data_IF_134731577042
#
_entry.id   IF_134731577042
#
_cell.length_a   1.000
_cell.length_b   1.000
_cell.length_c   1.000
_cell.angle_alpha   90.00
_cell.angle_beta   90.00
_cell.angle_gamma   90.00
#
_symmetry.space_group_name_H-M   'P 1'
#
loop_
_entity.id
_entity.type
_entity.pdbx_description
1 polymer ?
#
# COMPACT_ATOMS: atom_id res chain seq x y z
N UNK A 1 7.53 11.44 14.68
CA UNK A 1 8.73 11.20 14.63
C UNK A 1 9.35 12.69 13.87
N UNK A 2 10.74 12.71 13.49
CA UNK A 2 11.44 14.00 13.88
C UNK A 2 11.77 13.94 11.98
N UNK A 3 10.44 14.69 11.58
CA UNK A 3 10.75 14.84 10.12
C UNK A 3 10.69 16.54 9.45
N UNK A 4 10.55 17.58 9.81
CA UNK A 4 10.21 19.00 10.04
C UNK A 4 11.80 19.07 9.42
N UNK A 5 11.64 20.09 8.07
CA UNK A 5 13.31 20.64 8.19
C UNK A 5 13.95 19.62 7.29
N UNK A 6 13.87 18.54 6.95
CA UNK A 6 14.48 17.95 6.33
C UNK A 6 14.63 17.37 4.72
N UNK A 7 15.07 17.01 3.87
CA UNK A 7 14.91 17.28 2.31
C UNK A 7 13.53 16.10 2.28
N UNK A 8 12.48 16.79 0.89
CA UNK A 8 11.35 16.38 0.37
C UNK A 8 12.24 15.84 -1.06
N UNK A 9 11.34 14.87 -1.53
CA UNK A 9 11.89 13.78 -2.58
C UNK A 9 11.11 14.80 -3.80
N UNK A 10 11.66 14.83 -4.94
CA UNK A 10 11.33 15.14 -6.23
C UNK A 10 10.61 13.76 -6.97
N UNK A 11 10.03 12.85 -6.23
CA UNK A 11 9.65 11.88 -6.77
C UNK A 11 8.34 11.60 -6.01
N UNK A 12 7.42 13.17 -5.74
CA UNK A 12 5.93 13.41 -5.38
C UNK A 12 5.12 13.64 -6.65
N UNK A 13 4.34 13.11 -6.98
CA UNK A 13 3.47 13.12 -8.48
C UNK A 13 2.34 13.33 -7.86
N UNK A 14 1.54 14.83 -7.65
CA UNK A 14 0.59 15.33 -7.16
C UNK A 14 -0.14 15.59 -8.26
N UNK A 15 -1.31 14.71 -8.08
CA UNK A 15 -2.50 14.28 -8.81
C UNK A 15 -3.95 14.73 -8.29
N UNK A 16 -3.92 14.96 -7.26
CA UNK A 16 -5.03 15.54 -6.40
C UNK A 16 -5.40 17.13 -6.81
N UNK A 17 -6.99 17.08 -6.97
CA UNK A 17 -7.84 17.31 -7.76
C UNK A 17 -7.77 17.39 -9.53
N UNK A 18 -7.11 16.69 -9.89
CA UNK A 18 -6.65 15.97 -11.10
C UNK A 18 -8.67 15.52 -11.53
N UNK A 19 -9.21 16.20 -12.84
CA UNK A 19 -10.60 15.79 -13.20
C UNK A 19 -10.55 14.49 -13.23
N UNK A 20 -11.72 13.46 -12.41
CA UNK A 20 -11.69 12.14 -12.58
C UNK A 20 -12.21 11.51 -13.92
N UNK A 21 -11.50 11.32 -14.11
CA UNK A 21 -11.67 10.45 -15.46
C UNK A 21 -13.25 9.54 -15.16
N UNK A 22 -14.09 10.52 -15.59
CA UNK A 22 -15.27 9.16 -15.65
C UNK A 22 -14.85 7.95 -16.86
N UNK A 23 -14.65 7.18 -16.57
CA UNK A 23 -14.63 5.81 -17.54
C UNK A 23 -16.51 6.05 -18.14
N UNK A 24 -16.11 6.16 -19.40
CA UNK A 24 -17.38 5.91 -20.27
C UNK A 24 -17.52 4.54 -20.40
N UNK A 25 -18.42 3.26 -19.32
CA UNK A 25 -18.83 2.72 -19.39
C UNK A 25 -19.12 2.25 -20.66
N UNK A 26 -18.70 1.71 -21.72
CA UNK A 26 -19.00 1.70 -22.46
C UNK A 26 -19.60 0.00 -22.48
N UNK A 27 -20.85 -0.27 -22.46
CA UNK A 27 -21.17 -1.74 -22.48
C UNK A 27 -20.38 -3.01 -23.28
N UNK A 28 -19.38 -3.44 -22.14
CA UNK A 28 -18.37 -3.94 -22.42
C UNK A 28 -18.39 -5.18 -21.52
N UNK A 29 -17.79 -5.99 -21.52
CA UNK A 29 -17.05 -7.44 -20.69
C UNK A 29 -16.97 -6.91 -19.38
N UNK A 30 -16.63 -6.01 -18.82
CA UNK A 30 -16.24 -5.27 -17.72
C UNK A 30 -17.77 -4.59 -16.98
N UNK A 31 -18.67 -4.65 -16.88
CA UNK A 31 -19.97 -4.11 -16.75
C UNK A 31 -20.53 -5.66 -16.22
N UNK A 32 -20.33 -6.42 -17.29
CA UNK A 32 -20.73 -8.06 -16.66
C UNK A 32 -20.58 -8.91 -15.70
N UNK A 33 -19.04 -8.62 -15.49
CA UNK A 33 -18.43 -8.96 -14.45
C UNK A 33 -18.80 -8.13 -13.08
N UNK A 34 -18.79 -6.88 -13.16
CA UNK A 34 -19.25 -6.17 -12.03
C UNK A 34 -21.09 -6.81 -11.41
N UNK A 35 -21.60 -6.83 -12.40
CA UNK A 35 -22.89 -7.57 -11.80
C UNK A 35 -23.15 -8.87 -11.78
N UNK A 36 -22.29 -9.68 -12.13
CA UNK A 36 -21.85 -11.16 -11.12
C UNK A 36 -20.77 -11.00 -10.09
N UNK A 37 -20.26 -10.17 -10.01
CA UNK A 37 -20.00 -9.72 -8.43
C UNK A 37 -21.34 -9.46 -7.36
N UNK A 38 -21.73 -8.56 -8.50
CA UNK A 38 -22.83 -8.54 -7.03
C UNK A 38 -23.89 -8.99 -6.77
N UNK A 39 -24.30 -9.71 -8.28
CA UNK A 39 -24.55 -10.92 -7.78
C UNK A 39 -24.63 -12.04 -7.16
N UNK A 40 -23.30 -12.55 -6.63
CA UNK A 40 -22.38 -13.34 -6.08
C UNK A 40 -22.06 -13.04 -4.85
N UNK A 41 -22.75 -11.12 -4.36
CA UNK A 41 -22.58 -10.95 -2.73
C UNK A 41 -23.93 -10.80 -2.72
N UNK A 42 -25.14 -11.61 -2.98
CA UNK A 42 -26.59 -11.26 -2.82
C UNK A 42 -26.82 -9.83 -2.74
N UNK A 43 -26.04 -8.94 -3.48
CA UNK A 43 -27.26 -7.30 -4.35
C UNK A 43 -27.65 -7.39 -5.17
N UNK A 44 -28.75 -6.74 -5.54
CA UNK A 44 -29.30 -6.15 -6.15
C UNK A 44 -28.93 -6.19 -7.95
N UNK A 45 -28.78 -6.25 -8.71
CA UNK A 45 -27.96 -5.98 -9.98
C UNK A 45 -29.12 -5.29 -10.66
N UNK A 46 -30.57 -5.02 -10.41
CA UNK A 46 -30.45 -3.70 -11.99
C UNK A 46 -30.57 -2.39 -10.93
N UNK A 47 -30.31 -2.60 -9.02
CA UNK A 47 -30.12 -1.31 -8.71
C UNK A 47 -28.78 -0.68 -8.78
N UNK A 48 -27.90 -1.72 -9.33
CA UNK A 48 -26.38 -0.98 -9.59
C UNK A 48 -26.61 -1.04 -11.27
N UNK A 49 -27.28 -1.18 -12.25
CA UNK A 49 -27.69 -0.77 -13.86
C UNK A 49 -28.53 0.82 -13.54
N UNK A 50 -29.21 0.69 -12.59
CA UNK A 50 -29.75 2.18 -12.52
C UNK A 50 -28.96 3.52 -12.40
N UNK A 51 -27.67 2.99 -11.19
CA UNK A 51 -27.03 3.74 -11.09
C UNK A 51 -25.73 3.86 -11.82
N UNK A 52 -25.95 3.01 -12.98
CA UNK A 52 -24.57 3.36 -13.87
C UNK A 52 -25.52 3.50 -14.74
N UNK A 53 -26.87 3.80 -15.50
CA UNK A 53 -27.41 4.38 -16.12
C UNK A 53 -27.51 6.17 -16.23
N UNK A 54 -26.70 6.74 -17.07
CA UNK A 54 -27.12 8.40 -17.47
C UNK A 54 -28.20 8.99 -17.16
N UNK A 55 -28.74 9.66 -16.26
CA UNK A 55 -29.69 10.22 -16.26
C UNK A 55 -30.12 10.31 -17.77
N UNK A 56 -31.24 10.43 -18.79
CA UNK A 56 -31.38 10.86 -19.70
C UNK A 56 -32.15 12.47 -19.30
N UNK A 57 -31.19 13.14 -19.91
CA UNK A 57 -31.58 14.41 -20.18
C UNK A 57 -29.99 15.05 -20.55
N UNK A 58 -30.46 15.51 -21.40
CA UNK A 58 -29.32 16.43 -22.46
C UNK A 58 -28.27 16.44 -22.77
N UNK A 59 -27.69 16.19 -24.64
CA UNK A 59 -26.56 15.93 -24.99
C UNK A 59 -25.98 17.08 -25.26
N UNK A 60 -25.64 18.34 -24.36
CA UNK A 60 -24.96 18.71 -24.05
C UNK A 60 -23.49 18.44 -23.65
N UNK A 61 -22.30 18.68 -23.92
CA UNK A 61 -21.37 18.55 -23.67
C UNK A 61 -21.01 18.60 -21.90
N UNK A 62 -20.91 17.36 -21.25
CA UNK A 62 -20.21 17.13 -19.90
C UNK A 62 -19.16 18.23 -19.79
N UNK A 63 -19.49 19.61 -19.01
CA UNK A 63 -18.06 20.46 -18.91
C UNK A 63 -16.81 19.20 -18.11
N UNK A 64 -15.76 18.96 -18.60
CA UNK A 64 -14.96 17.94 -18.08
C UNK A 64 -14.87 18.80 -16.41
N UNK A 65 -14.87 17.45 -15.87
CA UNK A 65 -15.25 17.72 -14.37
C UNK A 65 -14.65 18.88 -13.50
N UNK A 66 -15.01 20.01 -13.37
CA UNK A 66 -14.04 21.25 -13.27
C UNK A 66 -12.58 20.43 -11.76
N UNK A 67 -11.55 21.01 -12.08
CA UNK A 67 -10.75 20.40 -11.23
C UNK A 67 -11.09 20.53 -9.92
N UNK A 68 -10.82 19.68 -8.94
CA UNK A 68 -11.53 19.08 -7.18
C UNK A 68 -10.46 20.46 -6.68
N UNK A 69 -10.43 21.06 -6.36
CA UNK A 69 -9.57 22.43 -4.95
C UNK A 69 -9.35 21.17 -4.16
N UNK A 70 -7.68 21.31 -4.46
CA UNK A 70 -6.99 20.61 -3.34
C UNK A 70 -7.24 21.17 -1.85
N UNK A 71 -7.59 20.32 -1.00
CA UNK A 71 -7.73 20.98 0.78
C UNK A 71 -6.39 21.01 1.48
N UNK A 72 -6.59 22.99 1.56
CA UNK A 72 -5.26 23.69 2.26
C UNK A 72 -4.49 22.78 3.30
N UNK A 73 -5.95 22.55 4.07
CA UNK A 73 -5.05 21.30 5.19
C UNK A 73 -4.36 20.23 4.92
N UNK A 74 -4.31 19.28 3.75
CA UNK A 74 -3.41 18.36 3.59
C UNK A 74 -1.56 18.76 3.43
N UNK A 75 -1.70 20.41 2.53
CA UNK A 75 -0.20 20.24 2.90
C UNK A 75 0.84 19.97 3.31
N UNK A 76 0.88 19.93 4.47
CA UNK A 76 1.41 19.70 5.71
C UNK A 76 1.62 18.26 5.57
N UNK A 77 0.41 17.10 5.17
CA UNK A 77 0.99 16.33 5.40
C UNK A 77 1.92 15.30 3.75
N UNK A 78 1.37 16.37 2.75
CA UNK A 78 1.92 16.39 1.61
C UNK A 78 3.28 16.68 1.84
N UNK A 79 3.57 17.53 2.35
CA UNK A 79 5.20 17.71 3.19
C UNK A 79 5.67 16.73 3.72
N UNK A 80 5.01 16.21 4.74
CA UNK A 80 5.49 14.57 5.60
C UNK A 80 5.66 13.61 4.60
N UNK A 81 4.72 13.45 3.74
CA UNK A 81 5.27 12.08 2.94
C UNK A 81 6.42 11.95 2.01
N UNK A 82 6.16 13.56 1.71
CA UNK A 82 7.23 13.90 0.54
C UNK A 82 9.02 13.72 1.46
N UNK A 83 8.89 14.23 2.48
CA UNK A 83 10.38 13.99 3.51
C UNK A 83 10.24 12.39 3.85
N UNK A 84 9.56 11.45 4.39
CA UNK A 84 9.52 10.39 4.55
C UNK A 84 9.81 9.61 3.29
N UNK A 85 9.44 9.70 1.91
CA UNK A 85 10.22 9.04 0.69
C UNK A 85 11.49 9.76 0.47
N UNK A 86 11.87 10.72 0.51
CA UNK A 86 13.36 11.13 0.48
C UNK A 86 13.90 10.02 1.72
N UNK A 87 13.86 10.04 2.88
CA UNK A 87 14.43 9.41 4.15
C UNK A 87 14.44 7.79 3.13
N UNK A 88 13.51 7.32 2.66
CA UNK A 88 13.44 5.78 2.11
C UNK A 88 14.28 5.76 1.01
N UNK A 89 14.49 6.86 0.19
CA UNK A 89 15.12 6.64 -0.96
C UNK A 89 16.77 6.90 -0.50
N UNK A 90 16.62 7.97 0.27
CA UNK A 90 18.36 8.09 1.12
C UNK A 90 18.91 6.38 1.48
N UNK A 91 18.41 5.29 2.11
CA UNK A 91 18.31 4.53 2.90
C UNK A 91 18.67 3.52 1.82
N UNK A 92 17.68 3.48 0.60
CA UNK A 92 17.53 2.42 -0.33
C UNK A 92 18.64 2.39 -1.03
N UNK A 93 19.38 3.38 -1.76
CA UNK A 93 20.08 4.24 -2.58
C UNK A 93 21.86 3.24 -2.05
N UNK A 94 21.74 3.85 -0.69
CA UNK A 94 22.90 3.39 0.16
C UNK A 94 23.09 1.70 -0.14
N UNK A 95 22.20 0.82 0.55
CA UNK A 95 21.44 -0.64 0.91
C UNK A 95 22.12 -1.27 -1.18
N UNK A 96 20.93 -0.59 -1.64
CA UNK A 96 21.47 -1.37 -3.06
C UNK A 96 23.05 -0.81 -4.01
N UNK A 97 23.94 -0.38 -3.69
CA UNK A 97 25.16 0.30 -3.54
C UNK A 97 25.70 -0.74 -2.98
N UNK A 98 25.88 -0.74 -1.35
CA UNK A 98 26.83 -1.61 -0.97
C UNK A 98 26.26 -3.25 -0.96
N UNK A 99 24.91 -3.75 -0.88
CA UNK A 99 25.10 -4.73 -1.02
C UNK A 99 24.61 -5.70 -1.89
N UNK A 100 24.40 -4.87 -3.27
CA UNK A 100 23.81 -5.82 -4.22
C UNK A 100 24.90 -5.12 -5.33
N UNK A 101 25.45 -4.49 -5.09
CA UNK A 101 26.28 -3.56 -6.34
C UNK A 101 25.56 -2.85 -7.38
N UNK A 102 24.53 -2.28 -7.26
CA UNK A 102 23.39 -2.07 -7.89
C UNK A 102 22.70 -0.48 -7.70
N UNK A 103 22.67 0.10 -8.81
CA UNK A 103 21.89 1.40 -8.66
C UNK A 103 20.63 1.11 -8.57
N UNK A 104 19.99 1.83 -7.27
CA UNK A 104 18.06 1.76 -6.37
C UNK A 104 17.88 2.35 -7.60
N UNK A 105 16.31 2.22 -8.89
CA UNK A 105 15.72 2.97 -9.01
C UNK A 105 14.33 3.31 -8.33
N UNK A 106 14.56 4.42 -7.70
CA UNK A 106 13.06 5.12 -7.36
C UNK A 106 11.73 4.79 -7.59
N UNK A 107 11.05 4.73 -6.91
CA UNK A 107 9.31 4.57 -6.91
C UNK A 107 8.92 6.09 -7.33
N UNK A 108 7.97 6.62 -7.98
CA UNK A 108 7.35 7.74 -7.77
C UNK A 108 6.30 7.55 -6.78
N UNK A 109 5.58 8.57 -6.15
CA UNK A 109 4.91 8.42 -5.14
C UNK A 109 3.48 9.44 -5.57
N UNK A 110 2.59 8.49 -6.48
CA UNK A 110 1.45 9.31 -7.04
C UNK A 110 0.50 9.88 -5.55
N UNK A 111 0.13 10.85 -5.09
CA UNK A 111 -1.32 11.80 -4.68
C UNK A 111 -2.23 11.74 -5.36
N UNK A 112 -3.25 11.20 -5.09
CA UNK A 112 -4.29 11.26 -5.44
C UNK A 112 -5.26 11.37 -4.77
N UNK A 113 -7.21 11.82 -4.93
CA UNK A 113 -8.11 11.95 -4.25
C UNK A 113 -9.14 11.01 -4.31
N UNK A 114 -9.49 10.44 -3.67
CA UNK A 114 -11.14 9.03 -4.02
C UNK A 114 -10.88 8.30 -5.21
N UNK A 115 -10.27 8.18 -6.18
CA UNK A 115 -9.98 7.40 -7.49
C UNK A 115 -8.94 7.74 -8.11
N UNK A 116 -8.09 7.13 -8.56
CA UNK A 116 -6.88 6.77 -9.61
C UNK A 116 -7.18 5.35 -10.70
N UNK A 117 -6.20 5.64 -11.48
CA UNK A 117 -6.10 4.69 -12.74
C UNK A 117 -4.15 4.34 -12.66
N UNK A 118 -4.29 3.52 -12.51
CA UNK A 118 -3.10 3.19 -12.60
C UNK A 118 -2.60 1.76 -13.48
N UNK A 119 -1.72 0.80 -13.64
CA UNK A 119 -1.43 -0.07 -14.93
C UNK A 119 -1.97 -0.99 -14.19
N UNK A 120 -1.65 -1.46 -13.00
CA UNK A 120 -2.89 -2.49 -12.26
C UNK A 120 -4.06 -2.28 -12.27
N UNK A 121 -4.49 -1.60 -12.58
CA UNK A 121 -6.32 -1.29 -13.00
C UNK A 121 -6.62 0.20 -12.02
N UNK A 122 -8.24 -0.20 -11.29
CA UNK A 122 -8.82 1.27 -10.29
C UNK A 122 -8.18 0.70 -9.41
N UNK A 123 -7.99 1.78 -8.71
CA UNK A 123 -7.64 2.03 -7.10
C UNK A 123 -8.48 3.35 -6.72
N UNK A 124 -9.11 2.89 -5.52
CA UNK A 124 -9.83 3.53 -4.88
C UNK A 124 -8.94 3.99 -3.38
N UNK A 125 -9.97 5.22 -2.79
CA UNK A 125 -9.44 5.75 -1.17
C UNK A 125 -9.69 4.71 -0.20
N UNK A 126 -10.65 3.43 -0.62
CA UNK A 126 -11.09 2.72 0.15
C UNK A 126 -10.52 1.68 0.17
N UNK A 127 -9.31 1.26 -0.57
CA UNK A 127 -8.60 0.16 -0.72
C UNK A 127 -7.22 0.30 0.34
N UNK A 128 -7.10 1.93 0.76
CA UNK A 128 -6.13 2.13 1.22
C UNK A 128 -4.73 2.15 0.08
N UNK A 129 -3.36 3.07 0.92
CA UNK A 129 -2.31 2.78 0.02
C UNK A 129 -1.65 1.44 -0.42
N UNK A 130 -1.04 1.83 -1.98
CA UNK A 130 -0.92 0.40 -2.40
C UNK A 130 0.31 0.75 -3.46
N UNK A 131 0.95 -0.30 -4.07
CA UNK A 131 2.25 -0.63 -4.57
C UNK A 131 1.72 -1.35 -6.10
N UNK A 132 1.97 -0.51 -7.42
CA UNK A 132 1.62 -1.06 -8.04
C UNK A 132 2.86 -1.49 -9.43
N UNK A 133 3.23 -2.93 -9.32
CA UNK A 133 4.57 -3.43 -9.86
C UNK A 133 4.30 -3.28 -11.56
N UNK A 134 3.20 -2.65 -12.13
CA UNK A 134 2.89 -2.76 -13.66
C UNK A 134 3.62 -1.34 -13.93
N UNK A 135 3.70 -0.01 -13.18
CA UNK A 135 4.17 1.09 -13.27
C UNK A 135 4.92 1.79 -12.21
N UNK A 136 5.65 1.05 -11.71
CA UNK A 136 6.83 1.18 -10.53
C UNK A 136 6.63 2.28 -9.56
N UNK A 137 5.04 2.31 -9.31
CA UNK A 137 4.60 3.81 -8.16
C UNK A 137 3.49 3.07 -7.00
N UNK A 138 4.16 4.10 -6.16
CA UNK A 138 3.17 3.87 -4.97
C UNK A 138 2.20 5.25 -5.02
N UNK A 139 0.81 4.57 -4.54
CA UNK A 139 -0.39 5.19 -4.87
C UNK A 139 -1.01 5.65 -3.24
N UNK A 140 -0.97 7.08 -3.34
CA UNK A 140 -2.08 7.14 -1.52
C UNK A 140 -2.74 8.65 -1.83
N UNK A 141 -4.13 8.06 -1.24
CA UNK A 141 -4.90 9.02 -0.80
C UNK A 141 -4.34 9.93 0.84
N UNK A 142 -3.85 11.19 0.79
CA UNK A 142 -4.00 11.66 2.15
C UNK A 142 -4.50 11.40 2.77
N UNK A 143 -6.47 11.14 3.02
CA UNK A 143 -7.35 11.27 3.58
C UNK A 143 -7.11 10.18 4.63
N UNK A 144 -6.41 8.67 3.75
CA UNK A 144 -5.80 7.93 4.71
C UNK A 144 -5.23 8.00 5.73
N UNK A 145 -4.16 8.74 5.74
CA UNK A 145 -3.54 9.29 7.05
C UNK A 145 -4.42 9.84 8.11
N UNK A 146 -6.05 10.00 8.01
CA UNK A 146 -7.03 10.55 8.68
C UNK A 146 -7.35 9.04 9.01
N UNK A 147 -7.78 7.79 8.28
CA UNK A 147 -8.40 6.68 8.80
C UNK A 147 -7.61 6.01 9.85
N UNK A 148 -5.77 6.21 9.63
CA UNK A 148 -5.17 5.79 10.46
C UNK A 148 -5.63 6.13 11.68
N UNK A 149 -5.74 7.12 11.81
CA UNK A 149 -6.02 7.31 13.60
C UNK A 149 -7.59 7.16 13.45
N UNK A 150 -8.61 7.60 13.01
CA UNK A 150 -10.27 6.89 13.03
C UNK A 150 -10.55 5.80 12.95
N UNK A 151 -10.27 4.78 12.06
CA UNK A 151 -10.75 3.72 11.59
C UNK A 151 -9.83 2.67 12.03
N UNK A 152 -8.61 2.58 12.11
CA UNK A 152 -7.57 1.48 12.30
C UNK A 152 -7.35 1.62 13.64
N UNK A 153 -7.11 2.68 14.47
CA UNK A 153 -7.22 3.09 15.57
C UNK A 153 -5.30 2.78 15.84
N UNK A 154 -4.61 3.40 14.40
CA UNK A 154 -2.83 3.57 14.85
C UNK A 154 -2.57 4.87 14.38
N UNK A 155 -2.85 6.44 15.59
CA UNK A 155 -2.72 7.45 15.37
C UNK A 155 -1.28 7.27 15.01
N UNK A 156 -0.41 8.99 14.95
CA UNK A 156 0.94 9.16 14.83
C UNK A 156 1.37 9.12 13.52
N UNK A 157 2.10 9.92 13.37
CA UNK A 157 2.82 10.07 12.08
C UNK A 157 3.81 8.69 11.23
N UNK A 158 4.37 8.50 12.55
CA UNK A 158 5.32 7.11 12.02
C UNK A 158 4.48 5.84 11.60
N UNK A 159 3.10 5.70 11.66
CA UNK A 159 2.20 4.68 11.57
C UNK A 159 2.02 4.82 10.21
N UNK A 160 1.89 6.10 9.59
CA UNK A 160 1.79 6.47 8.27
C UNK A 160 3.25 6.24 7.24
N UNK A 161 4.18 6.38 8.04
CA UNK A 161 5.83 6.50 7.73
C UNK A 161 6.08 4.72 7.50
N UNK A 162 5.38 3.95 8.40
CA UNK A 162 5.60 2.77 8.09
C UNK A 162 4.91 2.05 6.73
N UNK A 163 3.33 2.51 6.90
CA UNK A 163 2.59 2.26 5.71
C UNK A 163 3.81 2.39 4.26
N UNK A 164 4.03 3.85 4.29
CA UNK A 164 4.44 4.09 3.20
C UNK A 164 6.36 3.39 2.94
N UNK A 165 6.72 3.11 3.56
CA UNK A 165 8.03 2.43 3.99
C UNK A 165 7.48 0.57 3.24
N UNK A 166 6.17 0.18 3.78
CA UNK A 166 5.80 -1.31 3.45
C UNK A 166 5.55 -0.99 1.98
N UNK A 167 4.98 -0.18 1.51
CA UNK A 167 4.59 -0.07 0.09
C UNK A 167 6.02 -0.10 -0.76
N UNK A 168 6.98 0.64 -0.76
CA UNK A 168 8.23 0.85 -0.81
C UNK A 168 9.02 -0.34 -0.95
N UNK A 169 8.82 -1.19 0.33
CA UNK A 169 9.50 -2.53 0.70
C UNK A 169 8.44 -3.66 -0.73
N UNK A 170 7.45 -3.42 -1.27
CA UNK A 170 7.31 -3.81 -2.72
C UNK A 170 7.96 -3.47 -3.62
N UNK A 171 8.07 -2.20 -3.78
CA UNK A 171 8.90 -1.81 -4.65
C UNK A 171 10.24 -2.65 -4.52
N UNK A 172 10.95 -2.54 -3.64
CA UNK A 172 12.51 -3.02 -3.24
C UNK A 172 12.14 -4.77 -3.95
N UNK A 173 11.09 -5.67 -3.30
CA UNK A 173 10.48 -7.01 -3.73
C UNK A 173 10.68 -6.89 -5.36
N UNK A 174 9.80 -6.23 -6.40
CA UNK A 174 10.14 -6.32 -7.30
C UNK A 174 11.36 -5.93 -8.21
N UNK A 175 12.36 -4.80 -7.65
CA UNK A 175 13.30 -4.77 -8.12
C UNK A 175 14.42 -5.79 -8.10
N UNK A 176 14.29 -6.98 -7.04
CA UNK A 176 15.13 -7.87 -6.64
C UNK A 176 14.47 -9.36 -6.60
N UNK A 177 13.41 -9.51 -7.53
CA UNK A 177 12.96 -10.94 -8.07
C UNK A 177 12.32 -10.96 -7.32
N UNK A 178 11.57 -11.12 -6.38
CA UNK A 178 10.54 -11.78 -5.25
C UNK A 178 9.44 -11.65 -5.67
N UNK A 179 8.55 -10.64 -6.33
CA UNK A 179 7.62 -10.24 -6.99
C UNK A 179 7.28 -11.50 -7.96
N UNK A 180 8.43 -11.54 -8.73
CA UNK A 180 8.00 -12.34 -9.73
C UNK A 180 8.29 -14.00 -9.37
N UNK A 181 9.17 -14.24 -8.45
CA UNK A 181 9.09 -15.43 -8.05
C UNK A 181 7.61 -15.74 -7.40
N UNK A 182 6.81 -15.28 -7.14
CA UNK A 182 5.50 -15.40 -6.24
C UNK A 182 4.79 -15.76 -7.14
N UNK A 183 4.59 -14.31 -8.45
CA UNK A 183 3.94 -14.15 -9.70
C UNK A 183 3.94 -15.80 -10.72
N UNK A 184 5.07 -16.22 -11.00
CA UNK A 184 5.52 -17.31 -11.56
C UNK A 184 4.36 -18.83 -10.88
N UNK A 185 4.21 -18.65 -9.79
CA UNK A 185 3.44 -19.75 -9.16
C UNK A 185 2.18 -19.53 -9.61
N UNK A 186 1.34 -18.42 -9.60
CA UNK A 186 0.25 -18.47 -10.26
C UNK A 186 -0.65 -19.42 -11.21
N UNK A 187 -1.16 -20.29 -10.79
CA UNK A 187 -1.67 -21.21 -12.26
C UNK A 187 -1.23 -22.38 -12.01
N UNK A 188 0.17 -22.64 -11.09
CA UNK A 188 0.60 -23.82 -11.00
C UNK A 188 0.68 -24.99 -9.67
N UNK A 189 0.12 -23.83 -8.69
CA UNK A 189 0.03 -24.19 -7.12
C UNK A 189 -1.49 -23.88 -6.67
N UNK A 190 -2.19 -24.26 -5.78
CA UNK A 190 -3.63 -24.37 -4.87
C UNK A 190 -3.50 -23.00 -4.98
N UNK A 191 -4.46 -22.46 -4.27
CA UNK A 191 -5.27 -21.33 -4.10
C UNK A 191 -4.57 -21.33 -2.74
N UNK A 192 -4.86 -21.89 -1.51
CA UNK A 192 -4.44 -21.88 -0.09
C UNK A 192 -2.43 -21.47 -0.27
N UNK A 193 -2.05 -22.74 -1.02
CA UNK A 193 -0.31 -21.71 -1.65
C UNK A 193 -0.25 -20.47 -2.06
N UNK A 194 -1.21 -20.56 -3.18
CA UNK A 194 -0.97 -19.30 -3.48
C UNK A 194 -0.78 -17.36 -2.30
N UNK A 195 -2.29 -17.94 -1.79
CA UNK A 195 -1.94 -17.15 -0.50
C UNK A 195 -0.85 -17.30 0.83
N UNK A 196 -0.70 -18.27 0.72
CA UNK A 196 0.70 -18.25 1.68
C UNK A 196 2.02 -17.35 1.04
N UNK A 197 2.12 -17.58 -0.21
CA UNK A 197 3.48 -16.84 -0.95
C UNK A 197 2.82 -15.65 -0.80
N UNK A 198 1.76 -15.05 -0.81
CA UNK A 198 1.03 -13.79 -1.01
C UNK A 198 1.75 -13.28 0.52
N UNK A 199 1.11 -13.93 1.19
CA UNK A 199 1.83 -13.35 3.32
C UNK A 199 3.23 -13.57 3.16
N UNK A 200 3.42 -14.14 2.62
CA UNK A 200 5.30 -14.00 2.75
C UNK A 200 5.78 -12.81 1.86
N UNK A 201 5.20 -12.56 0.87
CA UNK A 201 5.81 -10.84 1.23
C UNK A 201 5.15 -9.66 1.26
N UNK A 202 4.20 -10.35 1.71
CA UNK A 202 3.66 -9.09 2.82
C UNK A 202 4.57 -8.83 4.35
N UNK A 203 4.64 -10.22 4.69
CA UNK A 203 5.65 -9.85 5.59
C UNK A 203 7.17 -9.74 5.48
N UNK A 204 7.58 -9.90 4.09
CA UNK A 204 9.12 -9.36 3.81
C UNK A 204 8.66 -7.99 3.31
N UNK A 205 7.25 -7.37 2.87
CA UNK A 205 7.48 -6.01 2.76
C UNK A 205 7.94 -5.39 4.55
N UNK A 206 6.78 -5.63 5.33
CA UNK A 206 7.34 -5.49 6.46
C UNK A 206 8.42 -5.20 7.30
N UNK A 207 9.26 -6.65 6.74
CA UNK A 207 10.68 -6.73 7.19
C UNK A 207 11.35 -5.48 6.80
N UNK A 208 11.10 -5.53 5.33
CA UNK A 208 12.23 -4.21 4.36
C UNK A 208 11.01 -2.90 5.03
N UNK A 209 10.50 -2.77 5.41
CA UNK A 209 10.19 -1.42 6.11
C UNK A 209 10.89 -1.15 7.56
N UNK A 210 10.94 -2.00 8.26
CA UNK A 210 11.77 -1.97 9.58
C UNK A 210 13.16 -2.37 9.53
N UNK A 211 13.85 -2.19 7.91
CA UNK A 211 15.69 -2.29 7.40
C UNK A 211 15.53 -1.22 7.04
N UNK A 212 14.40 -0.41 7.05
CA UNK A 212 14.25 1.26 6.47
C UNK A 212 14.56 2.08 7.60
N UNK A 213 13.51 1.78 8.70
CA UNK A 213 13.43 2.65 9.97
C UNK A 213 14.71 2.22 10.46
N UNK A 214 15.68 0.75 10.90
CA UNK A 214 16.45 0.84 11.47
C UNK A 214 17.87 2.02 10.94
N UNK A 215 17.90 1.50 9.59
CA UNK A 215 19.25 2.95 8.84
C UNK A 215 18.48 3.98 9.13
N UNK A 216 17.57 4.30 8.70
CA UNK A 216 16.77 6.12 8.86
C UNK A 216 17.32 6.54 10.13
N UNK A 217 17.25 5.60 11.52
CA UNK A 217 17.15 6.03 12.63
C UNK A 217 19.02 6.25 13.13
N UNK A 218 19.64 5.03 12.54
CA UNK A 218 21.41 5.17 12.52
C UNK A 218 21.52 6.49 12.04
N UNK A 219 21.14 6.77 11.04
CA UNK A 219 22.02 7.79 9.67
C UNK A 219 21.34 9.24 10.23
N UNK A 220 20.13 9.61 10.51
CA UNK A 220 19.07 10.63 10.41
C UNK A 220 18.18 11.30 11.84
N UNK A 221 18.69 10.12 12.85
CA UNK A 221 18.17 10.43 13.75
C UNK A 221 16.52 10.25 13.93
N UNK A 222 15.49 9.55 13.00
CA UNK A 222 14.02 9.78 12.76
C UNK A 222 13.66 9.48 13.82
N UNK A 223 13.45 8.97 14.93
CA UNK A 223 12.41 7.89 15.81
C UNK A 223 12.42 8.98 17.20
N UNK A 224 11.15 9.05 17.52
CA UNK A 224 10.61 9.67 18.95
C UNK A 224 10.22 8.96 19.87
N UNK A 225 10.14 9.29 20.85
CA UNK A 225 8.95 8.00 22.11
C UNK A 225 8.27 7.79 21.72
N UNK A 226 7.99 6.56 21.28
CA UNK A 226 6.35 5.93 20.82
C UNK A 226 6.29 5.70 19.78
N UNK A 227 6.94 6.04 18.61
CA UNK A 227 7.12 6.12 17.29
C UNK A 227 7.10 4.40 16.77
N UNK A 228 7.95 3.76 17.33
CA UNK A 228 7.72 2.30 16.89
C UNK A 228 6.77 1.28 17.62
N UNK A 229 5.88 1.96 18.61
CA UNK A 229 4.25 1.30 18.98
C UNK A 229 3.51 1.78 18.20
N UNK A 230 3.42 2.92 17.63
CA UNK A 230 2.70 3.28 16.38
C UNK A 230 2.93 2.78 15.21
N UNK A 231 4.34 2.49 14.53
CA UNK A 231 4.27 1.36 13.32
C UNK A 231 3.61 0.05 13.77
N UNK A 232 3.76 -0.49 14.51
CA UNK A 232 3.65 -2.13 15.35
C UNK A 232 2.12 -2.04 15.68
N UNK A 233 1.17 -0.98 15.71
CA UNK A 233 0.24 -0.44 15.63
C UNK A 233 -0.77 -0.79 14.68
N UNK A 234 -0.26 0.06 13.45
CA UNK A 234 -0.42 -0.16 12.40
C UNK A 234 -0.26 -1.08 11.68
N UNK A 235 0.94 -2.03 12.29
CA UNK A 235 1.28 -3.29 10.92
C UNK A 235 0.04 -4.07 11.99
N UNK A 236 -0.67 -4.27 13.03
CA UNK A 236 -0.84 -4.82 13.84
C UNK A 236 -2.77 -5.08 13.01
N UNK A 237 -2.62 -3.52 13.20
CA UNK A 237 -4.36 -2.69 11.93
C UNK A 237 -5.33 -3.39 11.03
N UNK A 238 -3.68 -3.85 10.52
CA UNK A 238 -4.12 -4.23 8.77
C UNK A 238 -3.65 -5.87 9.09
N UNK A 239 -4.00 -7.04 9.99
CA UNK A 239 -3.53 -8.23 9.63
C UNK A 239 -5.07 -8.87 9.23
N UNK A 240 -4.85 -9.66 8.90
CA UNK A 240 -6.37 -10.77 8.51
C UNK A 240 -6.82 -11.31 9.30
N UNK A 241 -6.65 -11.70 10.23
CA UNK A 241 -7.12 -12.09 11.35
C UNK A 241 -7.89 -11.22 12.33
N UNK A 242 -7.57 -9.81 12.50
CA UNK A 242 -8.17 -9.09 12.93
C UNK A 242 -9.36 -8.03 11.99
N UNK A 243 -9.08 -8.17 10.60
CA UNK A 243 -10.01 -7.68 9.71
C UNK A 243 -10.89 -8.53 9.75
N UNK A 244 -10.41 -9.95 9.47
CA UNK A 244 -11.57 -11.11 9.27
C UNK A 244 -12.48 -10.94 10.34
N UNK A 245 -11.91 -10.95 11.82
CA UNK A 245 -12.99 -11.29 13.02
C UNK A 245 -13.96 -9.95 13.03
N UNK A 246 -12.82 -8.43 12.24
CA UNK A 246 -14.36 -7.60 12.55
C UNK A 246 -15.58 -7.44 11.29
N UNK A 247 -15.32 -8.23 10.69
CA UNK A 247 -16.03 -7.64 9.07
C UNK A 247 -17.17 -9.30 9.05
N UNK A 248 -16.67 -10.06 9.89
CA UNK A 248 -17.76 -11.15 9.87
C UNK A 248 -17.32 -12.36 11.13
N UNK A 249 -16.62 -11.95 11.79
CA UNK A 249 -16.90 -12.03 13.40
C UNK A 249 -15.91 -13.97 13.61
N UNK A 250 -15.35 -14.14 12.45
CA UNK A 250 -14.36 -15.56 12.09
C UNK A 250 -13.41 -15.19 11.81
N UNK A 251 -12.50 -16.25 12.05
CA UNK A 251 -11.02 -16.38 11.34
C UNK A 251 -10.77 -17.31 10.12
N UNK A 252 -10.47 -17.26 9.03
CA UNK A 252 -9.98 -18.27 8.04
C UNK A 252 -8.60 -18.41 7.75
N UNK A 253 -7.58 -18.66 8.42
CA UNK A 253 -5.92 -18.63 7.41
C UNK A 253 -5.76 -19.38 6.37
N UNK A 254 -6.33 -19.89 5.77
CA UNK A 254 -6.05 -20.34 4.74
C UNK A 254 -6.44 -19.28 3.15
N UNK A 255 -7.43 -18.49 3.82
CA UNK A 255 -8.05 -17.09 3.54
C UNK A 255 -6.57 -16.30 3.40
N UNK A 256 -6.09 -16.33 4.01
CA UNK A 256 -5.03 -14.65 4.85
C UNK A 256 -4.05 -14.38 3.23
N UNK A 257 -4.35 -13.44 3.07
CA UNK A 257 -3.09 -13.16 1.71
C UNK A 257 -2.27 -11.99 2.54
N UNK A 258 -2.82 -10.95 3.43
CA UNK A 258 -1.86 -10.70 4.20
C UNK A 258 -0.68 -10.79 5.82
N UNK A 259 -1.28 -11.84 6.26
CA UNK A 259 -0.66 -12.84 7.33
C UNK A 259 -1.70 -12.21 8.47
N UNK A 260 -0.75 -12.92 10.08
CA UNK A 260 -1.46 -12.41 10.97
C UNK A 260 -1.24 -10.70 11.91
N UNK A 261 -1.83 -10.13 12.42
CA UNK A 261 -1.03 -9.10 13.33
C UNK A 261 -0.16 -9.12 13.73
N UNK A 262 0.13 -10.46 14.49
CA UNK A 262 1.48 -10.67 15.51
C UNK A 262 2.35 -11.41 14.42
N UNK A 263 2.28 -11.49 13.55
CA UNK A 263 3.33 -11.82 12.19
C UNK A 263 4.15 -10.54 11.49
N UNK A 264 3.17 -9.51 11.17
CA UNK A 264 3.43 -8.61 10.34
C UNK A 264 3.93 -7.43 11.67
N UNK A 265 3.60 -7.30 13.02
CA UNK A 265 4.28 -6.59 14.20
C UNK A 265 6.26 -7.28 14.48
N UNK A 266 6.03 -8.72 14.42
CA UNK A 266 7.19 -9.71 14.26
C UNK A 266 8.02 -9.34 12.98
N UNK A 267 7.97 -9.23 12.31
CA UNK A 267 8.59 -9.00 11.01
C UNK A 267 8.74 -7.73 10.79
N UNK A 268 8.22 -6.71 11.20
CA UNK A 268 8.90 -5.43 11.23
C UNK A 268 10.09 -5.23 12.17
N UNK A 269 9.67 -5.58 13.38
CA UNK A 269 10.17 -5.47 14.60
C UNK A 269 11.68 -5.77 14.24
N UNK A 270 11.64 -7.22 13.70
CA UNK A 270 12.85 -7.61 13.18
C UNK A 270 13.82 -7.41 12.32
N UNK A 271 13.35 -6.33 11.48
CA UNK A 271 14.01 -5.70 10.26
C UNK A 271 14.62 -4.48 11.34
N UNK A 272 13.41 -3.73 11.83
CA UNK A 272 14.15 -2.51 12.89
C UNK A 272 15.23 -2.67 13.81
N UNK A 273 15.30 -4.06 14.17
CA UNK A 273 16.41 -4.43 15.22
C UNK A 273 17.53 -4.71 14.28
N UNK A 274 17.34 -5.22 13.19
CA UNK A 274 18.58 -6.15 12.70
C UNK A 274 19.29 -5.03 11.53
N UNK A 275 18.14 -4.12 10.80
CA UNK A 275 18.62 -3.44 9.68
C UNK A 275 19.59 -4.64 8.57
N UNK A 276 19.09 -5.92 8.93
CA UNK A 276 19.68 -7.30 7.91
C UNK A 276 19.39 -7.04 6.03
N UNK A 277 19.50 -6.53 5.19
CA UNK A 277 18.28 -6.21 4.13
C UNK A 277 18.78 -8.02 3.78
N UNK A 278 20.04 -8.93 4.09
CA UNK A 278 20.08 -10.36 3.30
C UNK A 278 19.11 -11.18 3.79
N UNK A 279 18.60 -10.66 5.13
CA UNK A 279 18.05 -11.65 5.70
C UNK A 279 16.69 -11.47 5.19
N UNK A 280 16.22 -10.78 4.62
CA UNK A 280 14.55 -10.98 3.97
C UNK A 280 14.28 -12.15 3.24
N UNK A 281 15.22 -12.97 2.44
CA UNK A 281 15.05 -13.97 1.69
C UNK A 281 14.44 -14.66 2.44
N UNK A 282 15.16 -15.24 3.74
CA UNK A 282 14.77 -15.98 4.90
C UNK A 282 13.16 -16.30 4.93
N UNK A 283 12.37 -15.22 5.18
CA UNK A 283 11.08 -15.59 4.53
C UNK A 283 10.35 -16.34 3.64
N UNK A 284 11.32 -16.91 2.42
CA UNK A 284 10.75 -17.81 1.70
C UNK A 284 11.58 -19.22 1.54
N UNK A 285 12.33 -19.29 3.12
CA UNK A 285 12.88 -20.31 3.48
C UNK A 285 12.66 -21.00 4.37
N UNK A 286 12.05 -20.28 5.46
CA UNK A 286 11.28 -20.81 6.95
C UNK A 286 9.80 -21.32 6.48
N UNK A 287 9.93 -22.38 7.85
CA UNK A 287 8.43 -23.32 7.40
C UNK A 287 7.22 -21.95 8.33
N UNK A 288 6.02 -22.79 7.96
CA UNK A 288 4.87 -21.55 8.34
C UNK A 288 5.02 -21.41 9.59
N UNK A 289 4.79 -22.33 10.47
CA UNK A 289 5.39 -22.66 12.02
C UNK A 289 6.20 -21.46 12.34
N UNK A 290 7.38 -21.21 12.14
CA UNK A 290 8.49 -20.22 12.19
C UNK A 290 8.23 -18.55 11.49
N UNK A 291 6.88 -18.71 10.42
CA UNK A 291 6.83 -17.38 10.28
C UNK A 291 5.74 -16.31 11.60
#
# INVERSE_FOLDING_TARGET
MRWQGRRQSDNVEDRRGAPARRLAVGGGLGTVVVLLVVMLLGGDPQAVLQRLQPAAGDPAADPAAAPQAVDPAQQPLKEFVAVVLADIEDVWNVLFQEQLGQQYREPKLVLYTDQVESACGFGSAAMGPFYCPGDERVYLDLTFCEEMKTRYRAPGDFAVAYVLAHEVGHHVQKLVGYMDLVDNQRGRVSKAEQNRLSVRLELQADYLAGVWAHHAQRTKNILEEGDVDEALGAASAVGDDRLQKQSQGYVVPDSFTHGTSAQRAKWFRLGLQTGDFERAKDLFELSEEEL
#
